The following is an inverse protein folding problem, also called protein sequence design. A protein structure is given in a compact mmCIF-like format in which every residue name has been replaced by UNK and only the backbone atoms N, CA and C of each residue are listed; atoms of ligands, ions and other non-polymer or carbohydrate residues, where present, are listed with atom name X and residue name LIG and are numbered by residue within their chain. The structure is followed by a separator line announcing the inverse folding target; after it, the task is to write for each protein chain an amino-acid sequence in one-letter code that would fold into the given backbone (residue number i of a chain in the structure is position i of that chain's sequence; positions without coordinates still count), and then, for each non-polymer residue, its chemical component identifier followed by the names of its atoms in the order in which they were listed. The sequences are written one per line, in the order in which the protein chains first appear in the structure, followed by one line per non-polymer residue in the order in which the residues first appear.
data_IF_542854022902
#
_entry.id   IF_542854022902
#
_cell.length_a   1.000
_cell.length_b   1.000
_cell.length_c   1.000
_cell.angle_alpha   90.00
_cell.angle_beta   90.00
_cell.angle_gamma   90.00
#
_symmetry.space_group_name_H-M   'P 1'
#
loop_
_entity.id
_entity.type
_entity.pdbx_description
1 polymer ?
#
# COMPACT_ATOMS: atom_id res chain seq x y z
N UNK A 1 -4.49 -52.16 2.15
CA UNK A 1 -5.92 -51.62 1.50
C UNK A 1 -7.00 -51.24 2.48
N UNK A 2 -7.69 -50.17 3.01
CA UNK A 2 -8.96 -50.11 3.88
C UNK A 2 -9.95 -50.87 3.10
N UNK A 3 -10.43 -52.15 3.31
CA UNK A 3 -11.73 -52.61 2.96
C UNK A 3 -12.91 -51.56 3.43
N UNK A 4 -13.00 -50.60 2.74
CA UNK A 4 -14.77 -49.30 2.71
C UNK A 4 -15.47 -50.22 1.86
N UNK A 5 -16.82 -50.60 2.10
CA UNK A 5 -18.00 -51.04 1.84
C UNK A 5 -18.40 -49.78 0.70
N UNK A 6 -18.94 -49.66 0.16
CA UNK A 6 -19.78 -48.97 -1.37
C UNK A 6 -21.08 -48.37 -0.72
N UNK A 7 -21.90 -49.48 0.53
CA UNK A 7 -22.53 -49.22 0.68
C UNK A 7 -22.79 -47.78 1.68
N UNK A 8 -21.34 -47.45 2.39
CA UNK A 8 -21.36 -46.72 3.55
C UNK A 8 -21.02 -45.26 3.18
N UNK A 9 -20.99 -45.22 1.74
CA UNK A 9 -21.34 -43.76 1.13
C UNK A 9 -20.26 -42.52 1.70
N UNK A 10 -19.42 -43.40 2.32
CA UNK A 10 -18.08 -42.14 2.82
C UNK A 10 -17.84 -40.77 2.27
N UNK A 11 -17.81 -40.12 2.50
CA UNK A 11 -17.06 -38.66 1.70
C UNK A 11 -15.91 -39.05 1.43
N UNK A 12 -15.15 -38.70 0.28
CA UNK A 12 -13.89 -38.81 0.09
C UNK A 12 -12.79 -38.41 0.71
N UNK A 13 -12.97 -37.40 1.64
CA UNK A 13 -11.77 -36.83 2.76
C UNK A 13 -11.90 -37.76 3.69
N UNK A 14 -12.98 -38.54 4.41
CA UNK A 14 -12.59 -39.58 5.20
C UNK A 14 -12.02 -40.98 5.39
N UNK A 15 -12.49 -40.98 3.48
CA UNK A 15 -11.51 -42.09 3.28
C UNK A 15 -10.22 -42.03 3.16
N UNK A 16 -10.03 -40.97 2.74
CA UNK A 16 -8.13 -40.70 2.83
C UNK A 16 -7.44 -40.74 3.91
N UNK A 17 -8.13 -39.88 4.67
CA UNK A 17 -7.81 -39.64 6.86
C UNK A 17 -7.48 -41.33 6.63
N UNK A 18 -8.19 -42.31 6.65
CA UNK A 18 -8.41 -43.84 6.56
C UNK A 18 -7.36 -44.91 5.61
N UNK A 19 -6.83 -43.95 4.88
CA UNK A 19 -5.80 -44.70 4.35
C UNK A 19 -4.13 -43.89 4.79
N UNK A 20 -4.65 -42.56 5.12
CA UNK A 20 -3.24 -42.26 5.97
C UNK A 20 -3.24 -41.71 4.69
N UNK A 21 -3.49 -40.90 4.12
CA UNK A 21 -2.83 -40.48 2.60
C UNK A 21 -3.28 -38.61 2.93
N UNK A 22 -2.26 -37.92 3.04
CA UNK A 22 -2.60 -36.16 3.30
C UNK A 22 -3.07 -35.83 2.14
N UNK A 23 -2.92 -36.15 0.91
CA UNK A 23 -2.98 -35.54 -0.62
C UNK A 23 -4.00 -36.59 -1.52
N UNK A 24 -4.24 -35.96 -2.08
CA UNK A 24 -5.07 -36.85 -3.73
C UNK A 24 -4.02 -36.94 -4.41
N UNK A 25 -2.89 -37.90 -4.40
CA UNK A 25 -1.98 -38.32 -5.12
C UNK A 25 -2.14 -39.03 -6.51
N UNK A 26 -3.35 -39.65 -6.68
CA UNK A 26 -3.88 -40.03 -7.49
C UNK A 26 -4.38 -39.03 -8.56
N UNK A 27 -5.21 -37.53 -7.84
CA UNK A 27 -5.49 -36.83 -8.77
C UNK A 27 -4.52 -35.99 -9.39
N UNK A 28 -3.33 -35.53 -8.78
CA UNK A 28 -2.09 -35.05 -9.30
C UNK A 28 -1.52 -35.62 -10.71
N UNK A 29 -1.65 -37.00 -10.27
CA UNK A 29 -0.73 -38.02 -11.26
C UNK A 29 -1.91 -38.05 -12.47
N UNK A 30 -3.02 -38.46 -12.64
CA UNK A 30 -4.06 -38.00 -13.78
C UNK A 30 -4.00 -36.93 -14.14
N UNK A 31 -4.45 -35.41 -13.38
CA UNK A 31 -3.58 -34.28 -14.72
C UNK A 31 -2.65 -33.98 -14.86
N UNK A 32 -1.47 -34.77 -14.29
CA UNK A 32 0.05 -35.02 -15.05
C UNK A 32 0.03 -35.60 -16.15
N UNK A 33 -0.68 -37.00 -16.49
CA UNK A 33 -0.79 -38.05 -17.81
C UNK A 33 -2.14 -36.79 -18.33
N UNK A 34 -3.11 -36.25 -17.95
CA UNK A 34 -3.40 -35.64 -19.28
C UNK A 34 -3.06 -34.61 -19.55
N UNK A 35 -2.25 -34.08 -19.08
CA UNK A 35 -1.61 -32.94 -19.57
C UNK A 35 -0.58 -33.26 -20.29
N UNK A 36 0.79 -33.97 -20.01
CA UNK A 36 1.66 -34.60 -20.79
C UNK A 36 0.82 -35.25 -21.59
N UNK A 37 -0.31 -36.03 -22.29
CA UNK A 37 -0.72 -36.63 -23.33
C UNK A 37 -1.12 -35.51 -24.40
N UNK A 38 -1.49 -34.36 -23.41
CA UNK A 38 -2.12 -33.26 -24.55
C UNK A 38 -0.85 -32.81 -25.33
N UNK A 39 0.42 -32.74 -24.16
CA UNK A 39 1.76 -32.13 -24.68
C UNK A 39 2.15 -33.27 -26.03
N UNK A 40 2.24 -34.25 -25.81
CA UNK A 40 2.21 -35.46 -26.99
C UNK A 40 1.37 -34.77 -28.26
N UNK A 41 0.39 -34.81 -28.48
CA UNK A 41 -0.51 -34.56 -29.21
C UNK A 41 -0.13 -33.79 -30.06
N UNK A 42 0.17 -32.76 -29.38
CA UNK A 42 0.55 -31.39 -30.09
C UNK A 42 1.90 -31.32 -30.61
N UNK A 43 2.63 -31.60 -30.29
CA UNK A 43 3.68 -32.14 -30.90
C UNK A 43 3.71 -32.90 -32.23
N UNK A 44 2.80 -33.70 -32.69
CA UNK A 44 2.36 -33.95 -34.10
C UNK A 44 1.76 -33.45 -34.58
N UNK A 45 0.85 -33.00 -35.94
CA UNK A 45 0.06 -32.71 -36.57
C UNK A 45 -1.18 -33.82 -36.66
N UNK A 46 -1.53 -34.29 -36.13
CA UNK A 46 -2.46 -35.36 -35.89
C UNK A 46 -3.80 -34.83 -36.35
N UNK A 47 -4.73 -35.61 -36.50
CA UNK A 47 -6.38 -35.35 -36.42
C UNK A 47 -6.65 -35.02 -35.13
N UNK A 48 -6.03 -35.83 -33.86
CA UNK A 48 -6.24 -35.58 -32.77
C UNK A 48 -6.04 -34.01 -32.42
N UNK A 49 -5.14 -33.85 -32.76
CA UNK A 49 -4.57 -32.53 -32.44
C UNK A 49 -5.73 -31.57 -32.93
N UNK A 50 -6.25 -31.65 -34.15
CA UNK A 50 -7.84 -30.91 -34.93
C UNK A 50 -8.66 -30.41 -33.80
N UNK A 51 -9.02 -32.28 -33.33
CA UNK A 51 -10.48 -32.45 -32.30
C UNK A 51 -9.89 -32.39 -31.31
N UNK A 52 -8.95 -31.89 -30.67
CA UNK A 52 -8.67 -30.90 -28.84
C UNK A 52 -8.80 -30.32 -29.11
N UNK A 53 -8.22 -29.37 -29.72
CA UNK A 53 -7.80 -27.90 -30.49
C UNK A 53 -9.78 -27.06 -31.24
N UNK A 54 -10.46 -27.88 -31.64
CA UNK A 54 -11.54 -27.74 -31.90
C UNK A 54 -12.03 -27.09 -33.09
N UNK A 55 -10.64 -26.98 -33.42
CA UNK A 55 -10.94 -26.22 -35.14
C UNK A 55 -11.04 -27.34 -36.11
N UNK A 56 -11.99 -28.73 -35.97
CA UNK A 56 -12.65 -29.36 -36.53
C UNK A 56 -14.22 -28.66 -37.15
N UNK A 57 -14.79 -28.34 -38.22
CA UNK A 57 -15.90 -27.65 -38.01
C UNK A 57 -17.07 -28.97 -38.00
N UNK A 58 -17.83 -28.72 -36.78
CA UNK A 58 -19.18 -29.06 -36.69
C UNK A 58 -19.72 -28.80 -35.43
N UNK A 59 -21.25 -28.81 -35.16
CA UNK A 59 -22.07 -28.49 -33.79
C UNK A 59 -21.64 -29.78 -32.55
N UNK A 60 -21.31 -30.04 -31.31
CA UNK A 60 -21.83 -30.77 -31.18
C UNK A 60 -22.99 -31.32 -30.66
N UNK A 61 -23.62 -32.53 -30.52
CA UNK A 61 -24.93 -33.47 -30.40
C UNK A 61 -25.29 -32.72 -28.81
N UNK A 62 -26.77 -32.68 -28.56
CA UNK A 62 -27.25 -31.70 -27.92
C UNK A 62 -26.88 -33.32 -26.73
N UNK A 63 -26.95 -32.90 -25.43
CA UNK A 63 -27.01 -33.87 -24.91
C UNK A 63 -25.22 -34.00 -24.17
N UNK A 64 -24.29 -33.91 -25.35
CA UNK A 64 -22.69 -33.99 -24.53
C UNK A 64 -22.54 -32.81 -23.39
N UNK A 65 -21.67 -32.90 -22.59
CA UNK A 65 -21.01 -32.09 -21.81
C UNK A 65 -20.24 -31.11 -22.70
N UNK A 66 -20.77 -29.87 -22.47
CA UNK A 66 -20.05 -28.54 -23.22
C UNK A 66 -18.20 -28.35 -22.62
N UNK A 67 -18.12 -29.22 -21.86
CA UNK A 67 -16.71 -29.09 -21.68
C UNK A 67 -16.01 -29.76 -22.48
N UNK A 68 -14.84 -28.47 -23.07
CA UNK A 68 -13.85 -29.84 -23.98
C UNK A 68 -12.41 -29.88 -23.11
N UNK A 69 -11.60 -31.04 -23.49
CA UNK A 69 -10.62 -31.28 -22.85
C UNK A 69 -9.71 -30.09 -22.80
N UNK A 70 -9.31 -29.05 -23.40
CA UNK A 70 -8.92 -28.11 -23.48
C UNK A 70 -9.67 -26.82 -22.16
N UNK A 71 -11.04 -27.26 -22.00
CA UNK A 71 -11.06 -26.22 -21.00
C UNK A 71 -11.10 -27.28 -19.65
N UNK A 72 -10.89 -28.29 -19.57
CA UNK A 72 -10.38 -29.73 -18.73
C UNK A 72 -9.35 -29.37 -18.42
N UNK A 73 -8.39 -28.89 -19.21
CA UNK A 73 -7.34 -28.60 -18.46
C UNK A 73 -6.86 -27.29 -17.74
N UNK A 74 -7.15 -26.42 -18.38
CA UNK A 74 -7.92 -24.52 -18.22
C UNK A 74 -8.33 -25.33 -16.53
N UNK A 75 -9.30 -25.55 -16.15
CA UNK A 75 -10.10 -25.67 -15.22
C UNK A 75 -9.09 -26.63 -14.14
N UNK A 76 -8.39 -27.61 -14.30
CA UNK A 76 -8.09 -28.60 -13.45
C UNK A 76 -6.42 -27.78 -13.04
N UNK A 77 -5.62 -26.76 -13.87
CA UNK A 77 -4.44 -26.74 -13.58
C UNK A 77 -4.33 -25.29 -13.20
N UNK A 78 -5.60 -24.42 -13.26
CA UNK A 78 -5.84 -22.71 -13.34
C UNK A 78 -5.11 -22.24 -13.54
N UNK A 79 -4.51 -22.31 -15.03
CA UNK A 79 -3.56 -21.65 -15.61
C UNK A 79 -4.37 -21.19 -17.01
N UNK A 80 -3.64 -20.38 -18.27
CA UNK A 80 -4.41 -20.32 -19.12
C UNK A 80 -3.73 -21.14 -19.97
N UNK A 81 -4.57 -21.37 -21.30
CA UNK A 81 -4.74 -22.25 -21.92
C UNK A 81 -3.48 -22.71 -22.87
N UNK A 82 -2.39 -21.32 -23.45
CA UNK A 82 -1.41 -20.94 -23.48
C UNK A 82 -0.01 -21.43 -22.79
N UNK A 83 -0.39 -21.22 -21.52
CA UNK A 83 0.99 -21.03 -20.37
C UNK A 83 0.53 -23.11 -20.35
N UNK A 84 -0.50 -23.43 -20.06
CA UNK A 84 -0.58 -24.89 -20.03
C UNK A 84 0.27 -25.54 -21.37
N UNK A 85 -0.07 -24.90 -22.33
CA UNK A 85 0.44 -25.21 -23.68
C UNK A 85 2.08 -25.51 -24.03
N UNK A 86 2.82 -24.82 -23.18
CA UNK A 86 4.14 -24.41 -23.18
C UNK A 86 4.52 -25.36 -22.39
N UNK A 87 4.31 -25.32 -21.44
CA UNK A 87 4.18 -26.67 -20.27
C UNK A 87 4.27 -28.12 -20.70
N UNK A 88 3.26 -27.83 -21.78
CA UNK A 88 3.01 -29.78 -22.18
C UNK A 88 3.82 -29.93 -23.46
N UNK A 89 4.28 -29.16 -23.96
CA UNK A 89 5.82 -28.94 -24.59
C UNK A 89 6.46 -29.52 -24.07
N UNK A 90 7.31 -29.46 -22.67
CA UNK A 90 8.39 -29.40 -22.23
C UNK A 90 7.99 -30.77 -20.88
N UNK A 91 8.43 -31.53 -21.24
CA UNK A 91 7.88 -33.44 -20.66
C UNK A 91 8.81 -32.68 -19.21
N UNK A 92 9.76 -32.46 -19.16
CA UNK A 92 10.44 -32.55 -17.77
C UNK A 92 9.91 -31.69 -16.76
N UNK A 93 9.03 -30.57 -17.05
CA UNK A 93 8.48 -29.25 -16.01
C UNK A 93 6.95 -29.54 -16.35
N UNK A 94 6.07 -30.42 -16.53
CA UNK A 94 5.07 -31.10 -16.65
C UNK A 94 4.86 -31.30 -15.35
N UNK A 95 5.77 -31.93 -14.23
CA UNK A 95 5.31 -32.76 -12.71
C UNK A 95 5.51 -31.25 -12.25
N UNK A 96 6.98 -30.51 -12.41
CA UNK A 96 6.79 -29.07 -11.74
C UNK A 96 5.94 -28.19 -11.32
N UNK A 97 5.36 -28.31 -12.51
CA UNK A 97 4.17 -27.17 -13.12
C UNK A 97 2.64 -27.14 -12.63
N UNK A 98 2.49 -28.92 -12.29
CA UNK A 98 1.07 -30.04 -11.90
C UNK A 98 1.27 -29.39 -10.10
N UNK A 99 2.51 -29.83 -9.62
CA UNK A 99 2.95 -30.02 -8.34
C UNK A 99 2.97 -28.46 -7.59
N UNK A 100 3.58 -27.49 -8.58
CA UNK A 100 3.37 -25.76 -8.03
C UNK A 100 3.04 -25.47 -9.11
N UNK A 101 1.84 -24.92 -8.97
CA UNK A 101 0.70 -24.23 -10.00
C UNK A 101 1.87 -22.66 -10.12
N UNK A 102 2.55 -22.38 -11.11
CA UNK A 102 2.56 -21.04 -11.16
C UNK A 102 1.49 -20.06 -10.64
N UNK A 103 1.26 -19.56 -9.66
CA UNK A 103 1.13 -18.22 -8.96
C UNK A 103 0.53 -17.01 -9.82
N UNK A 104 -0.13 -17.19 -10.90
CA UNK A 104 -0.33 -15.95 -12.40
C UNK A 104 -1.53 -16.39 -12.42
N UNK A 105 -2.68 -16.56 -11.57
CA UNK A 105 -4.07 -15.67 -11.56
C UNK A 105 -4.88 -15.86 -10.37
N UNK A 106 -4.80 -14.77 -9.25
CA UNK A 106 -5.03 -13.97 -8.79
C UNK A 106 -7.18 -14.84 -7.70
N UNK A 107 -6.57 -14.52 -6.52
CA UNK A 107 -7.62 -13.53 -6.16
C UNK A 107 -7.10 -12.72 -5.18
N UNK A 108 -6.97 -11.59 -5.91
CA UNK A 108 -6.58 -9.92 -5.09
C UNK A 108 -8.00 -9.61 -4.21
N UNK A 109 -7.77 -10.75 -2.89
CA UNK A 109 -8.28 -10.02 -1.72
C UNK A 109 -7.74 -10.28 -0.92
N UNK A 110 -7.04 -11.98 -0.46
CA UNK A 110 -6.20 -11.43 0.95
C UNK A 110 -4.95 -10.86 1.37
N UNK A 111 -4.32 -10.72 0.60
CA UNK A 111 -2.53 -10.26 0.31
C UNK A 111 -3.23 -8.37 0.72
N UNK A 112 -4.57 -8.21 -0.20
CA UNK A 112 -4.28 -6.71 -0.38
C UNK A 112 -4.87 -6.08 0.70
N UNK A 113 -5.62 -6.99 1.53
CA UNK A 113 -6.42 -6.41 2.55
C UNK A 113 -5.49 -5.85 3.74
N UNK A 114 -4.60 -6.84 3.97
CA UNK A 114 -3.37 -6.80 4.71
C UNK A 114 -2.31 -5.24 4.31
N UNK A 115 -1.92 -5.55 2.67
CA UNK A 115 -1.01 -4.80 2.32
C UNK A 115 -1.62 -3.48 1.90
N UNK A 116 -2.78 -3.29 1.91
CA UNK A 116 -3.83 -2.17 1.95
C UNK A 116 -3.69 -1.53 3.23
N UNK A 117 -3.88 -2.39 4.01
CA UNK A 117 -4.05 -1.63 5.54
C UNK A 117 -2.70 -1.12 6.03
N UNK A 118 -1.90 -2.23 6.01
CA UNK A 118 -0.18 -1.30 6.04
C UNK A 118 -0.40 -0.35 5.55
N UNK A 119 -0.39 -0.15 4.13
CA UNK A 119 -0.12 1.08 3.43
C UNK A 119 -0.83 2.00 3.74
N UNK A 120 -1.86 2.33 4.15
CA UNK A 120 -2.95 2.91 4.60
C UNK A 120 -2.64 3.35 5.83
N UNK A 121 -2.17 2.84 7.00
CA UNK A 121 -1.71 2.85 8.35
C UNK A 121 -0.50 4.17 7.92
N UNK A 122 0.51 3.34 7.04
CA UNK A 122 1.81 4.00 7.26
C UNK A 122 1.81 5.56 6.07
N UNK A 123 0.72 5.33 5.78
CA UNK A 123 0.52 6.66 4.81
C UNK A 123 -0.30 7.34 6.19
N UNK A 124 -1.48 7.07 6.89
CA UNK A 124 -1.74 8.29 7.98
C UNK A 124 -0.89 8.24 8.95
N UNK A 125 -0.35 7.87 9.37
CA UNK A 125 1.13 7.74 10.46
C UNK A 125 2.04 8.77 9.56
N UNK A 126 2.37 8.82 8.12
CA UNK A 126 2.98 9.75 7.75
C UNK A 126 2.45 11.42 8.08
N UNK A 127 1.46 11.01 7.33
CA UNK A 127 0.37 12.67 7.36
C UNK A 127 0.25 13.20 8.34
N UNK A 128 0.02 12.12 9.73
CA UNK A 128 -0.02 12.50 10.90
C UNK A 128 1.30 13.57 11.43
N UNK A 129 2.28 12.71 11.24
CA UNK A 129 3.47 13.09 11.64
C UNK A 129 4.31 14.47 11.15
N UNK A 130 3.44 14.74 9.73
CA UNK A 130 3.77 15.75 8.85
C UNK A 130 2.94 17.06 9.17
N UNK A 131 1.61 16.95 9.38
CA UNK A 131 0.65 17.77 10.43
C UNK A 131 1.40 18.40 11.88
N UNK A 132 1.79 17.50 12.71
CA UNK A 132 2.39 17.90 13.60
C UNK A 132 3.47 18.74 13.48
N UNK A 133 4.53 18.24 13.07
CA UNK A 133 5.69 18.66 12.50
C UNK A 133 5.25 20.21 12.32
N UNK A 134 4.72 20.24 11.27
CA UNK A 134 4.06 21.46 10.47
C UNK A 134 3.43 22.61 11.52
N UNK A 135 2.29 22.16 12.57
CA UNK A 135 1.85 22.81 13.47
C UNK A 135 2.74 23.31 14.75
N UNK A 136 3.96 22.46 14.80
CA UNK A 136 5.27 22.65 16.46
C UNK A 136 6.04 23.94 15.53
N UNK A 137 5.92 23.92 13.84
CA UNK A 137 6.92 24.13 13.17
C UNK A 137 5.99 26.55 13.06
N UNK A 138 4.81 26.09 12.62
CA UNK A 138 3.96 27.60 13.10
C UNK A 138 3.69 28.33 14.20
N UNK A 139 3.63 27.26 15.27
CA UNK A 139 3.47 27.50 17.06
C UNK A 139 4.62 28.79 17.05
N UNK A 140 5.96 27.78 17.22
CA UNK A 140 6.79 28.32 17.10
C UNK A 140 6.87 29.56 16.42
N UNK A 141 7.20 29.94 14.95
CA UNK A 141 7.48 31.51 14.27
C UNK A 141 6.42 32.35 15.09
N UNK A 142 4.97 31.45 15.53
CA UNK A 142 3.90 32.92 15.90
C UNK A 142 4.44 33.46 17.37
N UNK A 143 5.14 32.10 18.15
CA UNK A 143 5.65 32.44 19.74
C UNK A 143 7.14 33.62 19.48
N UNK A 144 8.35 33.51 18.19
CA UNK A 144 9.02 33.89 17.86
C UNK A 144 8.61 35.41 17.70
N UNK A 145 7.42 35.62 16.86
CA UNK A 145 6.96 37.37 16.41
C UNK A 145 6.29 37.35 17.31
N UNK A 146 5.20 37.05 18.15
CA UNK A 146 5.13 37.71 19.71
C UNK A 146 6.23 38.18 20.74
N UNK A 147 7.06 37.42 21.10
CA UNK A 147 8.65 38.03 21.53
C UNK A 147 8.84 39.11 20.56
N UNK A 148 9.08 39.04 19.76
CA UNK A 148 10.12 40.54 18.91
C UNK A 148 8.98 41.82 18.90
N UNK A 149 7.83 41.43 18.42
CA UNK A 149 6.34 42.59 19.04
C UNK A 149 6.59 43.41 20.40
N UNK A 150 6.74 42.40 21.67
CA UNK A 150 6.56 42.58 22.50
C UNK A 150 8.01 43.89 23.11
N UNK A 151 9.52 42.84 22.46
CA UNK A 151 10.66 43.77 22.55
C UNK A 151 10.65 45.16 21.98
N UNK A 152 9.89 45.56 21.00
CA UNK A 152 9.58 46.64 20.25
C UNK A 152 8.98 47.27 21.06
N UNK A 153 7.76 46.71 21.73
CA UNK A 153 7.07 47.63 22.13
C UNK A 153 7.64 48.47 23.68
N UNK A 154 8.56 47.51 23.91
CA UNK A 154 9.34 47.83 25.65
C UNK A 154 10.38 48.70 25.35
N UNK A 155 11.07 48.71 24.05
CA UNK A 155 12.23 49.70 23.08
C UNK A 155 11.56 50.79 22.97
N UNK A 156 9.90 51.02 22.36
CA UNK A 156 9.48 52.37 22.17
C UNK A 156 9.18 53.12 23.44
N UNK A 157 8.62 52.04 24.19
CA UNK A 157 8.57 52.63 25.96
C UNK A 157 9.97 53.38 26.63
N UNK A 158 10.62 52.90 26.19
CA UNK A 158 11.90 53.28 26.96
C UNK A 158 12.41 54.83 26.62
N UNK A 159 12.50 54.36 25.17
CA UNK A 159 12.82 56.04 24.49
C UNK A 159 11.98 56.42 24.57
N UNK A 160 10.81 56.51 24.74
CA UNK A 160 9.78 57.54 25.34
C UNK A 160 10.15 58.09 26.81
N UNK A 161 10.05 57.32 27.75
CA UNK A 161 10.62 57.86 29.03
C UNK A 161 11.79 58.65 28.74
N UNK A 162 12.97 57.99 27.86
CA UNK A 162 14.44 58.94 28.12
C UNK A 162 14.18 60.35 27.88
N UNK A 163 13.28 60.20 26.33
CA UNK A 163 13.25 61.98 25.55
C UNK A 163 11.84 62.83 26.78
N UNK A 164 11.64 62.36 27.57
CA UNK A 164 10.75 62.97 28.62
C UNK A 164 11.51 63.66 29.98
N UNK A 165 12.01 62.13 30.08
CA UNK A 165 13.27 62.52 31.40
C UNK A 165 14.43 63.57 31.05
N UNK A 166 14.59 63.30 29.72
CA UNK A 166 15.82 64.42 29.04
C UNK A 166 15.00 66.39 28.76
N UNK A 167 13.50 66.23 28.32
CA UNK A 167 12.97 67.52 28.18
C UNK A 167 12.70 68.07 29.63
N UNK A 168 12.41 67.27 30.91
CA UNK A 168 12.60 67.75 32.19
C UNK A 168 13.67 68.31 33.14
N UNK A 169 14.71 67.21 32.22
CA UNK A 169 16.13 68.02 33.06
C UNK A 169 16.66 69.35 32.14
N UNK A 170 16.02 69.37 30.83
CA UNK A 170 16.55 70.45 30.28
C UNK A 170 14.96 71.79 30.58
N UNK A 171 13.90 71.30 30.84
CA UNK A 171 13.36 72.58 31.44
C UNK A 171 13.82 72.86 32.43
N UNK A 172 14.10 72.16 33.71
CA UNK A 172 14.62 72.72 34.62
C UNK A 172 15.87 73.43 34.78
N UNK A 173 16.86 73.21 34.59
CA UNK A 173 17.90 73.58 34.13
C UNK A 173 17.71 75.50 33.92
N UNK A 174 17.18 75.34 32.68
CA UNK A 174 16.49 76.44 31.86
C UNK A 174 16.04 77.34 33.24
N UNK A 175 14.80 76.73 33.82
CA UNK A 175 14.45 77.37 35.25
C UNK A 175 15.43 78.16 35.86
N UNK A 176 16.30 77.28 36.35
CA UNK A 176 17.40 77.23 37.68
C UNK A 176 18.62 78.77 37.02
N UNK A 177 18.56 78.51 36.06
CA UNK A 177 19.63 79.78 35.14
C UNK A 177 18.65 80.89 35.20
N UNK A 178 17.29 81.11 34.83
CA UNK A 178 16.27 82.53 34.93
C UNK A 178 16.23 82.53 36.19
N UNK A 179 15.86 82.10 37.53
CA UNK A 179 15.81 82.50 38.57
C UNK A 179 17.23 82.99 39.15
N UNK A 180 18.28 82.13 38.90
CA UNK A 180 19.58 82.86 39.34
C UNK A 180 19.83 84.32 38.60
N UNK A 181 19.67 84.33 37.31
CA UNK A 181 19.95 85.53 36.73
C UNK A 181 19.28 86.99 37.12
N UNK A 182 17.31 86.48 36.99
CA UNK A 182 16.97 87.83 37.46
C UNK A 182 16.89 88.50 38.77
N UNK A 183 17.54 88.14 39.64
CA UNK A 183 18.03 89.25 41.21
C UNK A 183 19.21 89.98 40.62
N UNK A 184 20.10 89.69 39.79
CA UNK A 184 21.32 90.81 39.14
C UNK A 184 20.74 91.83 37.64
N UNK A 185 19.51 91.32 37.68
CA UNK A 185 19.01 92.26 36.05
C UNK A 185 18.47 93.66 36.88
N UNK A 186 17.76 93.49 38.17
CA UNK A 186 17.61 94.26 38.82
C UNK A 186 18.01 95.56 39.86
N UNK A 187 19.17 94.67 40.25
CA UNK A 187 20.42 95.87 40.58
C UNK A 187 21.01 96.37 39.62
N UNK A 188 21.26 96.40 38.42
CA UNK A 188 21.95 97.42 37.13
C UNK A 188 21.17 98.12 36.52
N UNK A 189 19.72 98.65 37.15
CA UNK A 189 18.92 98.97 36.66
C UNK A 189 18.36 100.56 37.44
N UNK A 190 19.62 100.84 38.59
CA UNK A 190 19.57 101.38 39.73
C UNK A 190 20.53 102.65 39.20
#
# INVERSE_FOLDING_TARGET
MARISWKEKKKNKKVLEVIGLKHRELLKTIKTRHLAYYGHIRRHQSLQKSIMERKINGKRQRNRKRKSWLGNIEETTTRRINECCEVALNSDVVLLSIAYPTIERDPVEFVDITITTVVVVVVVVVVVVVVVVVVVVVVKVIIIKLIIIIILIIIMITIMILIVVEVMTATATIIIIYTNIAPNLKTVKA
#
